data_IF_290597053760
#
_entry.id   IF_290597053760
#
_cell.length_a   1.000
_cell.length_b   1.000
_cell.length_c   1.000
_cell.angle_alpha   90.00
_cell.angle_beta   90.00
_cell.angle_gamma   90.00
#
_symmetry.space_group_name_H-M   'P 1'
#
loop_
_entity.id
_entity.type
_entity.pdbx_description
1 polymer ?
#
# COMPACT_ATOMS: atom_id res chain seq x y z
N UNK A 1 -9.02 5.66 -11.08
CA UNK A 1 -10.01 5.91 -11.47
C UNK A 1 -10.55 7.29 -11.09
N UNK A 2 -11.90 7.18 -10.90
CA UNK A 2 -12.59 8.20 -9.61
C UNK A 2 -13.26 7.16 -9.00
N UNK A 3 -13.24 7.69 -7.79
CA UNK A 3 -13.36 6.79 -5.93
C UNK A 3 -14.18 7.97 -5.41
N UNK A 4 -15.80 7.59 -5.69
CA UNK A 4 -16.66 7.89 -4.74
C UNK A 4 -16.66 7.73 -3.66
N UNK A 5 -16.45 8.99 -2.55
CA UNK A 5 -16.70 8.49 -1.22
C UNK A 5 -17.49 8.76 -0.44
N UNK A 6 -18.54 7.71 0.52
CA UNK A 6 -20.05 8.64 1.22
C UNK A 6 -19.30 9.51 1.84
N UNK A 7 -20.62 10.32 1.98
CA UNK A 7 -20.83 11.79 2.12
C UNK A 7 -20.20 11.64 4.04
N UNK A 8 -20.72 10.57 4.48
CA UNK A 8 -20.43 10.32 5.81
C UNK A 8 -18.78 10.64 6.29
N UNK A 9 -17.88 10.09 5.61
CA UNK A 9 -16.65 11.08 5.51
C UNK A 9 -16.49 12.36 6.00
N UNK A 10 -17.17 13.22 5.47
CA UNK A 10 -17.01 14.62 5.13
C UNK A 10 -17.32 15.56 6.47
N UNK A 11 -17.33 14.79 7.57
CA UNK A 11 -17.69 15.34 8.83
C UNK A 11 -16.39 15.93 9.82
N UNK A 12 -16.24 16.33 10.67
CA UNK A 12 -15.25 16.79 12.00
C UNK A 12 -14.20 15.67 12.15
N UNK A 13 -13.22 15.64 11.98
CA UNK A 13 -12.14 14.58 11.99
C UNK A 13 -11.09 15.29 13.27
N UNK A 14 -10.59 14.14 13.85
CA UNK A 14 -9.02 14.71 15.56
C UNK A 14 -8.06 15.33 14.17
N UNK A 15 -7.65 16.56 14.59
CA UNK A 15 -6.63 17.03 13.80
C UNK A 15 -5.34 17.16 14.31
N UNK A 16 -5.85 16.95 16.28
CA UNK A 16 -4.76 17.00 16.99
C UNK A 16 -5.03 16.50 18.18
N UNK A 17 -4.25 15.05 18.64
CA UNK A 17 -4.53 14.88 19.68
C UNK A 17 -4.23 15.31 21.38
N UNK A 18 -5.11 14.91 22.29
CA UNK A 18 -5.26 15.43 23.94
C UNK A 18 -3.71 15.48 24.28
N UNK A 19 -3.05 14.20 23.88
CA UNK A 19 -1.74 13.76 24.21
C UNK A 19 -0.33 14.55 23.53
N UNK A 20 -0.82 15.84 22.97
CA UNK A 20 -0.05 17.00 22.54
C UNK A 20 0.93 16.79 21.16
N UNK A 21 0.26 15.80 20.27
CA UNK A 21 0.93 15.26 18.98
C UNK A 21 0.03 15.46 18.17
N UNK A 22 0.17 15.84 16.79
CA UNK A 22 -0.83 15.89 15.44
C UNK A 22 -1.29 14.69 15.42
N UNK A 23 -2.56 14.40 14.54
CA UNK A 23 -3.32 13.54 14.43
C UNK A 23 -2.82 12.88 12.56
N UNK A 24 -2.61 11.52 12.86
CA UNK A 24 -2.75 11.15 11.12
C UNK A 24 -2.84 12.02 10.01
N UNK A 25 -4.17 12.80 10.12
CA UNK A 25 -4.83 13.49 9.01
C UNK A 25 -3.45 14.41 9.10
N UNK A 26 -3.66 15.22 9.70
CA UNK A 26 -2.53 16.02 9.97
C UNK A 26 -0.96 15.94 9.92
N UNK A 27 -0.63 15.34 10.42
CA UNK A 27 1.25 15.01 10.42
C UNK A 27 1.16 14.64 8.79
N UNK A 28 0.87 14.07 8.27
CA UNK A 28 0.71 12.93 6.84
C UNK A 28 0.71 14.39 5.87
N UNK A 29 -0.32 15.15 5.63
CA UNK A 29 -0.60 16.33 5.00
C UNK A 29 1.02 17.37 4.95
N UNK A 30 0.65 17.92 6.16
CA UNK A 30 1.79 18.60 6.27
C UNK A 30 3.34 18.14 6.15
N UNK A 31 3.72 16.71 6.05
CA UNK A 31 4.87 15.99 6.27
C UNK A 31 5.17 16.13 4.40
N UNK A 32 4.05 15.48 4.31
CA UNK A 32 3.85 15.04 2.14
C UNK A 32 4.43 16.95 2.29
N UNK A 33 3.91 17.91 1.77
CA UNK A 33 3.71 18.99 1.94
C UNK A 33 5.34 19.48 1.84
N UNK A 34 5.58 19.57 2.79
CA UNK A 34 6.96 19.69 3.54
C UNK A 34 8.59 19.17 2.73
N UNK A 35 8.15 17.72 2.55
CA UNK A 35 8.85 16.77 1.67
C UNK A 35 9.19 17.12 0.03
N UNK A 36 8.11 17.69 -0.28
CA UNK A 36 7.45 17.54 -1.97
C UNK A 36 6.93 16.52 -2.59
N UNK A 37 6.02 15.78 -2.04
CA UNK A 37 5.61 14.91 -2.01
C UNK A 37 5.27 14.97 -3.19
N UNK A 38 4.81 14.07 -4.61
CA UNK A 38 3.99 14.55 -5.87
C UNK A 38 2.64 13.37 -5.80
N UNK A 39 3.61 11.78 -5.61
CA UNK A 39 2.92 10.87 -5.38
C UNK A 39 2.25 10.39 -4.45
N UNK A 40 1.56 9.80 -4.11
CA UNK A 40 1.23 8.90 -2.81
C UNK A 40 0.47 7.82 -3.21
N UNK A 41 1.45 6.22 -3.27
CA UNK A 41 0.98 5.14 -3.59
C UNK A 41 1.17 4.33 -2.15
N UNK A 42 -0.15 3.73 -1.75
CA UNK A 42 -0.53 3.04 -0.26
C UNK A 42 -1.79 2.69 -0.22
N UNK A 43 -1.98 1.11 0.50
CA UNK A 43 -3.29 0.30 0.87
C UNK A 43 -4.65 1.04 0.21
N UNK A 44 -5.30 0.51 -0.62
CA UNK A 44 -6.81 0.91 -0.18
C UNK A 44 -7.99 0.94 0.90
N UNK A 45 -7.17 0.25 2.11
CA UNK A 45 -7.84 0.47 3.51
C UNK A 45 -7.64 1.91 3.51
N UNK A 46 -6.48 2.78 2.80
CA UNK A 46 -6.71 4.42 3.19
C UNK A 46 -7.62 4.91 2.51
N UNK A 47 -8.16 4.50 1.75
CA UNK A 47 -8.66 5.66 1.07
C UNK A 47 -10.17 6.50 1.41
N UNK A 48 -10.23 6.13 3.03
CA UNK A 48 -11.86 6.68 3.48
C UNK A 48 -10.70 8.23 4.46
N UNK A 49 -9.23 7.66 4.31
CA UNK A 49 -8.68 9.15 4.87
C UNK A 49 -8.63 10.19 3.55
N UNK A 50 -8.60 9.86 2.67
CA UNK A 50 -7.84 10.63 1.70
C UNK A 50 -9.00 12.48 1.60
N UNK A 51 -10.33 11.91 1.43
CA UNK A 51 -11.21 13.12 1.66
C UNK A 51 -10.93 14.37 2.55
N UNK A 52 -10.51 13.83 4.15
CA UNK A 52 -10.20 14.49 4.98
C UNK A 52 -8.89 15.33 5.26
N UNK A 53 -7.58 14.38 4.07
CA UNK A 53 -6.37 14.78 3.94
C UNK A 53 -6.46 15.90 3.03
N UNK A 54 -7.28 15.72 1.95
CA UNK A 54 -8.07 17.24 0.52
C UNK A 54 -8.29 18.19 1.15
N UNK A 55 -9.39 17.59 2.22
CA UNK A 55 -9.69 19.15 3.09
C UNK A 55 -8.43 20.08 3.97
N UNK A 56 -7.60 19.15 4.30
CA UNK A 56 -6.46 19.97 4.95
C UNK A 56 -5.53 20.63 3.92
N UNK A 57 -5.12 19.95 3.23
CA UNK A 57 -4.26 20.46 2.34
C UNK A 57 -4.79 21.43 1.34
N UNK A 58 -6.54 22.12 1.20
CA UNK A 58 -7.01 23.00 0.56
C UNK A 58 -7.30 24.57 1.81
N UNK A 59 -7.47 23.56 3.31
CA UNK A 59 -7.23 24.91 4.71
C UNK A 59 -5.94 25.06 4.45
N UNK A 60 -4.81 24.61 4.55
CA UNK A 60 -3.73 25.53 4.48
C UNK A 60 -3.07 25.60 3.23
N UNK A 61 -4.06 26.05 2.37
CA UNK A 61 -3.16 26.42 0.82
C UNK A 61 -2.21 25.69 0.42
N UNK A 62 -1.84 24.54 0.61
CA UNK A 62 -0.79 23.75 0.14
C UNK A 62 -1.89 22.87 -0.94
N UNK A 63 -0.82 22.21 -2.03
CA UNK A 63 -1.11 21.58 -2.86
C UNK A 63 -0.45 20.18 -2.69
N UNK A 64 -2.04 19.16 -3.24
CA UNK A 64 -1.99 17.64 -2.86
C UNK A 64 -1.16 17.34 -4.01
N UNK A 65 -0.96 16.14 -3.16
CA UNK A 65 -0.29 14.90 -4.40
C UNK A 65 -1.42 14.12 -5.53
N UNK A 66 -1.14 13.34 -6.24
CA UNK A 66 -1.75 12.78 -6.91
C UNK A 66 -1.75 11.61 -5.84
N UNK A 67 -2.83 10.52 -5.74
CA UNK A 67 -2.90 9.32 -5.36
C UNK A 67 -3.20 7.95 -5.61
N UNK A 68 -2.94 7.38 -5.50
CA UNK A 68 -2.60 5.99 -5.96
C UNK A 68 -2.88 4.67 -4.67
N UNK A 69 -4.22 4.45 -4.76
CA UNK A 69 -4.29 3.08 -3.93
C UNK A 69 -4.46 1.84 -4.35
N UNK A 70 -3.46 0.76 -3.49
CA UNK A 70 -3.45 -0.39 -4.24
C UNK A 70 -4.11 -1.45 -3.55
N UNK A 71 -4.68 -2.77 -4.03
CA UNK A 71 -5.25 -3.51 -3.38
C UNK A 71 -4.62 -4.39 -1.98
N UNK A 72 -5.47 -4.44 -1.04
CA UNK A 72 -4.48 -5.26 -0.10
C UNK A 72 -4.03 -6.86 -0.13
N UNK A 73 -3.13 -6.74 -0.10
CA UNK A 73 -2.82 -8.33 0.48
C UNK A 73 -3.69 -9.09 1.62
N UNK A 74 -4.21 -10.34 1.24
CA UNK A 74 -5.34 -10.81 2.11
C UNK A 74 -5.40 -12.42 1.99
N UNK A 75 -5.16 -12.76 3.02
CA UNK A 75 -5.15 -14.62 3.18
C UNK A 75 -6.37 -15.42 2.41
N UNK A 76 -6.11 -16.62 2.36
CA UNK A 76 -7.18 -17.63 2.03
C UNK A 76 -8.87 -17.23 2.65
N UNK A 77 -8.74 -16.79 3.56
CA UNK A 77 -9.99 -16.28 4.24
C UNK A 77 -10.60 -14.89 3.76
N UNK A 78 -9.76 -14.21 2.89
CA UNK A 78 -10.52 -12.88 2.70
C UNK A 78 -10.03 -11.65 3.45
N UNK A 79 -9.55 -12.22 4.54
CA UNK A 79 -9.20 -11.28 5.59
C UNK A 79 -7.74 -10.61 5.38
N UNK A 80 -7.43 -9.02 5.88
CA UNK A 80 -6.36 -8.97 5.56
C UNK A 80 -5.28 -9.16 6.21
N UNK A 81 -4.37 -9.87 5.74
CA UNK A 81 -2.79 -10.48 5.67
C UNK A 81 -2.72 -10.55 7.74
N UNK A 82 -2.47 -11.46 8.44
CA UNK A 82 -2.80 -11.26 9.74
C UNK A 82 -1.62 -12.59 10.65
N UNK A 83 -1.00 -12.46 11.78
CA UNK A 83 -0.02 -13.27 12.26
C UNK A 83 -0.74 -14.84 12.05
N UNK A 84 -2.20 -14.74 12.30
CA UNK A 84 -3.13 -15.88 12.08
C UNK A 84 -2.77 -16.88 11.13
N UNK A 85 -2.01 -16.19 9.53
CA UNK A 85 -1.66 -16.81 8.24
C UNK A 85 -0.50 -16.94 7.90
N UNK A 86 0.01 -17.02 8.91
CA UNK A 86 1.71 -17.41 9.24
C UNK A 86 2.83 -16.05 9.32
N UNK A 87 3.81 -16.67 9.73
CA UNK A 87 4.08 -14.87 10.18
C UNK A 87 5.27 -14.25 8.82
N UNK A 88 4.35 -13.63 8.51
CA UNK A 88 4.97 -13.07 6.82
C UNK A 88 5.74 -11.68 7.11
N UNK A 89 6.56 -11.75 8.16
CA UNK A 89 7.43 -10.50 8.73
C UNK A 89 8.58 -10.73 7.57
N UNK A 90 9.16 -9.73 6.94
CA UNK A 90 10.46 -10.15 6.12
C UNK A 90 11.72 -11.09 7.21
N UNK A 91 11.76 -10.60 8.45
CA UNK A 91 12.47 -11.82 9.08
C UNK A 91 12.35 -12.64 9.06
N UNK A 92 11.17 -13.48 9.31
CA UNK A 92 10.92 -14.53 9.45
C UNK A 92 11.18 -15.14 8.17
N UNK A 93 10.65 -14.57 6.78
CA UNK A 93 10.78 -14.89 5.41
C UNK A 93 12.36 -15.27 5.44
N UNK A 94 13.11 -14.68 5.69
CA UNK A 94 14.63 -14.82 5.69
C UNK A 94 15.13 -16.32 6.23
N UNK A 95 14.81 -15.90 7.75
CA UNK A 95 15.02 -16.88 8.44
C UNK A 95 14.58 -18.61 8.04
N UNK A 96 13.51 -18.13 7.40
CA UNK A 96 12.88 -19.67 6.98
C UNK A 96 14.11 -20.01 4.95
N UNK A 97 15.02 -19.24 4.73
CA UNK A 97 15.89 -19.21 3.77
C UNK A 97 15.02 -18.76 2.65
N UNK A 98 13.92 -17.93 2.62
CA UNK A 98 13.18 -17.32 1.53
C UNK A 98 14.27 -16.04 0.42
N UNK A 99 14.75 -16.45 -0.89
CA UNK A 99 15.53 -15.62 -1.63
C UNK A 99 15.01 -14.60 -2.22
N UNK A 100 16.02 -13.03 -1.79
CA UNK A 100 15.06 -11.97 -2.05
C UNK A 100 14.62 -11.55 -3.60
N UNK A 101 15.24 -12.30 -4.33
CA UNK A 101 15.12 -12.44 -6.15
C UNK A 101 13.63 -13.58 -6.07
N UNK A 102 13.00 -14.43 -5.48
CA UNK A 102 12.10 -14.82 -5.31
C UNK A 102 10.57 -14.25 -4.73
N UNK A 103 10.89 -13.45 -3.49
CA UNK A 103 10.27 -12.99 -2.97
C UNK A 103 9.99 -11.46 -4.01
N UNK A 104 10.59 -10.76 -4.57
CA UNK A 104 10.41 -10.14 -5.70
C UNK A 104 9.62 -10.22 -6.96
N UNK A 105 9.89 -11.37 -6.94
CA UNK A 105 9.12 -12.54 -8.55
C UNK A 105 7.59 -12.46 -8.24
N UNK A 106 7.57 -13.02 -6.87
CA UNK A 106 6.33 -12.69 -6.03
C UNK A 106 5.36 -12.12 -6.43
N UNK A 107 5.95 -10.63 -5.81
CA UNK A 107 5.40 -9.51 -5.64
C UNK A 107 5.37 -8.87 -6.97
N UNK A 108 5.90 -9.25 -7.43
CA UNK A 108 6.16 -8.30 -9.23
C UNK A 108 4.95 -8.81 -10.10
N UNK A 109 4.90 -10.55 -9.85
CA UNK A 109 3.96 -11.40 -10.52
C UNK A 109 2.35 -11.17 -9.59
N UNK A 110 2.28 -10.26 -8.96
CA UNK A 110 1.13 -10.11 -7.75
C UNK A 110 0.97 -9.17 -8.18
N UNK A 111 1.48 -7.67 -8.94
CA UNK A 111 1.43 -6.66 -9.33
C UNK A 111 1.23 -6.42 -10.83
N UNK A 112 0.94 -7.56 -11.14
CA UNK A 112 0.72 -7.82 -13.00
C UNK A 112 2.34 -7.11 -13.80
N UNK A 113 3.54 -7.36 -12.83
CA UNK A 113 4.65 -7.21 -13.96
C UNK A 113 5.04 -7.89 -14.33
N UNK A 114 5.54 -9.33 -14.05
CA UNK A 114 5.64 -10.61 -14.25
C UNK A 114 4.17 -11.23 -14.92
N UNK A 115 4.36 -12.08 -15.60
CA UNK A 115 3.34 -13.10 -16.12
C UNK A 115 2.98 -14.36 -15.28
N UNK A 116 4.05 -14.76 -14.22
CA UNK A 116 4.09 -16.07 -13.69
C UNK A 116 5.57 -15.24 -12.32
N UNK A 117 5.22 -15.76 -11.08
CA UNK A 117 6.46 -15.70 -10.10
C UNK A 117 7.71 -16.06 -11.06
N UNK A 118 9.16 -15.52 -10.77
CA UNK A 118 10.14 -15.95 -10.93
C UNK A 118 11.36 -15.19 -10.49
N UNK A 119 12.16 -15.53 -10.26
CA UNK A 119 13.53 -15.00 -9.52
C UNK A 119 13.57 -13.47 -10.17
N UNK A 120 13.83 -12.49 -9.59
CA UNK A 120 14.25 -11.34 -10.57
C UNK A 120 15.07 -10.30 -9.42
N UNK A 121 16.02 -9.64 -9.66
CA UNK A 121 16.26 -7.94 -9.29
C UNK A 121 15.71 -6.66 -9.16
N UNK A 122 15.87 -5.93 -8.33
CA UNK A 122 15.30 -4.64 -8.81
C UNK A 122 15.66 -3.81 -9.58
N UNK A 123 17.16 -3.64 -10.12
CA UNK A 123 17.52 -3.49 -11.29
C UNK A 123 16.54 -3.99 -12.61
N UNK A 124 16.22 -5.48 -12.64
CA UNK A 124 15.83 -6.18 -13.37
C UNK A 124 13.41 -5.89 -13.46
N UNK A 125 13.33 -5.23 -12.68
CA UNK A 125 12.19 -4.89 -12.20
C UNK A 125 12.09 -3.12 -13.32
N UNK A 126 12.81 -2.64 -12.52
CA UNK A 126 12.41 -1.23 -12.72
C UNK A 126 11.76 -0.82 -14.28
N UNK A 127 12.00 -1.22 -15.08
CA UNK A 127 11.58 -1.24 -16.95
C UNK A 127 10.01 -2.13 -16.61
N UNK A 128 9.77 -2.35 -16.10
CA UNK A 128 8.52 -3.46 -15.88
C UNK A 128 7.34 -2.91 -14.67
N UNK A 129 7.58 -1.49 -14.10
CA UNK A 129 7.08 -1.04 -13.35
C UNK A 129 6.05 -0.22 -14.18
N UNK A 130 4.52 -0.50 -13.79
CA UNK A 130 3.37 0.22 -14.32
C UNK A 130 2.31 0.49 -13.07
N UNK A 131 2.23 1.11 -12.73
CA UNK A 131 0.76 1.24 -11.58
C UNK A 131 -0.45 0.97 -11.98
N UNK A 132 -0.65 0.91 -13.56
CA UNK A 132 -1.97 0.54 -14.37
C UNK A 132 -1.81 -0.96 -14.30
N UNK A 133 -1.18 -1.69 -14.59
CA UNK A 133 -0.85 -3.34 -14.41
C UNK A 133 -1.15 -3.33 -12.73
N UNK A 134 -1.57 -2.86 -12.04
CA UNK A 134 -1.85 -3.86 -10.82
C UNK A 134 -3.32 -3.95 -10.63
N UNK A 135 -3.50 -5.53 -10.42
CA UNK A 135 -4.73 -5.91 -10.35
C UNK A 135 -5.63 -4.94 -9.42
N UNK A 136 -6.83 -4.58 -9.55
CA UNK A 136 -8.08 -3.98 -8.76
C UNK A 136 -8.65 -4.61 -7.78
N UNK A 137 -8.10 -5.66 -7.66
CA UNK A 137 -8.96 -6.59 -6.33
C UNK A 137 -7.64 -7.57 -5.75
N UNK A 138 -7.97 -7.53 -4.33
CA UNK A 138 -6.80 -8.11 -3.38
C UNK A 138 -6.05 -9.55 -3.97
N UNK A 139 -5.04 -9.20 -3.61
CA UNK A 139 -4.19 -10.76 -3.76
C UNK A 139 -4.09 -11.58 -2.66
N UNK A 140 -4.68 -12.50 -3.06
CA UNK A 140 -4.49 -13.70 -2.17
C UNK A 140 -3.14 -14.43 -1.86
N UNK A 141 -2.79 -13.74 -0.38
CA UNK A 141 -1.32 -14.92 0.03
C UNK A 141 -1.52 -16.16 0.33
N UNK A 142 -0.72 -17.24 0.29
CA UNK A 142 -0.66 -18.32 0.96
C UNK A 142 1.20 -19.23 0.96
N UNK A 143 1.14 -19.48 2.17
CA UNK A 143 2.46 -20.14 2.11
C UNK A 143 2.97 -21.28 1.49
N UNK A 144 2.15 -21.61 0.52
CA UNK A 144 2.75 -22.39 -1.00
C UNK A 144 3.37 -21.67 -1.79
N UNK A 145 3.08 -20.41 -2.65
CA UNK A 145 3.47 -19.27 -2.89
C UNK A 145 4.77 -18.76 -2.56
N UNK A 146 5.38 -19.42 -1.09
CA UNK A 146 6.99 -19.20 -1.16
C UNK A 146 7.63 -20.62 -1.30
N UNK A 147 6.91 -21.51 -1.68
CA UNK A 147 7.60 -22.83 -1.71
C UNK A 147 7.76 -23.14 -2.76
N UNK A 148 7.00 -23.06 -3.90
CA UNK A 148 6.77 -23.07 -5.49
C UNK A 148 8.17 -23.04 -5.82
N UNK A 149 8.95 -23.96 -6.73
CA UNK A 149 10.07 -23.83 -7.38
C UNK A 149 9.38 -23.14 -9.17
N UNK A 150 9.86 -22.12 -9.78
CA UNK A 150 9.63 -21.78 -10.69
C UNK A 150 10.00 -22.84 -11.82
#
# INVERSE_FOLDING_TARGET
GEVVVPAELGGDFVVWKAAGTPAYQLAVVVDDAAQGVTEVVRGDDLVPSTPRQLQLYQALELKPPAFAHVPLVVGPDGRRLAKRHGDTRLSTLRAMGVHPADLLGLLAWSCGWLPRPAPITPRELLPRFDLRAIPPHPFVFTDELLKAPA
#
